data_IF_475810806398
#
_entry.id   IF_475810806398
#
_cell.length_a   1.000
_cell.length_b   1.000
_cell.length_c   1.000
_cell.angle_alpha   90.00
_cell.angle_beta   90.00
_cell.angle_gamma   90.00
#
_symmetry.space_group_name_H-M   'P 1'
#
loop_
_entity.id
_entity.type
_entity.pdbx_description
1 polymer ?
#
# COMPACT_ATOMS: atom_id res chain seq x y z
N UNK A 1 8.03 3.16 27.47
CA UNK A 1 8.99 3.72 26.52
C UNK A 1 8.91 4.30 25.13
N UNK A 2 9.89 5.03 24.95
CA UNK A 2 9.34 5.93 23.84
C UNK A 2 9.54 5.44 22.84
N UNK A 3 9.19 4.64 21.89
CA UNK A 3 9.09 4.35 20.79
C UNK A 3 10.25 4.89 19.52
N UNK A 4 10.79 4.27 18.51
CA UNK A 4 11.32 4.67 17.82
C UNK A 4 10.56 6.07 17.19
N UNK A 5 11.47 7.07 16.56
CA UNK A 5 10.80 8.76 16.12
C UNK A 5 11.27 8.42 14.48
N UNK A 6 10.01 8.62 13.64
CA UNK A 6 10.70 9.14 12.76
C UNK A 6 10.41 10.36 12.20
N UNK A 7 10.57 10.82 10.60
CA UNK A 7 9.84 11.89 9.72
C UNK A 7 8.65 11.60 9.64
N UNK A 8 8.86 10.50 8.69
CA UNK A 8 6.99 10.33 8.14
C UNK A 8 6.87 8.75 8.42
N UNK A 9 5.25 8.86 8.35
CA UNK A 9 5.08 6.97 8.27
C UNK A 9 4.13 7.04 7.26
N UNK A 10 4.03 6.02 6.43
CA UNK A 10 2.98 6.13 5.53
C UNK A 10 2.29 4.28 5.73
N UNK A 11 1.03 4.19 5.65
CA UNK A 11 0.40 3.42 5.60
C UNK A 11 -1.02 3.22 4.46
N UNK A 12 -0.91 2.14 3.25
CA UNK A 12 -1.89 2.24 2.39
C UNK A 12 -2.93 0.84 2.77
N UNK A 13 -4.06 0.95 2.31
CA UNK A 13 -4.86 0.11 1.81
C UNK A 13 -5.29 -1.23 3.15
N UNK A 14 -6.39 -0.04 3.75
CA UNK A 14 -6.62 -0.51 5.11
C UNK A 14 -7.80 -1.04 5.11
N UNK A 15 -8.76 -0.64 4.12
CA UNK A 15 -10.12 -1.26 3.76
C UNK A 15 -11.33 -1.24 4.99
N UNK A 16 -11.57 -0.11 5.61
CA UNK A 16 -12.41 -0.18 6.67
C UNK A 16 -13.87 0.34 5.91
N UNK A 17 -14.48 -0.69 6.76
CA UNK A 17 -15.66 -1.18 6.84
C UNK A 17 -15.56 -3.07 6.01
N UNK A 18 -14.43 -3.59 5.54
CA UNK A 18 -14.36 -4.76 5.06
C UNK A 18 -13.66 -5.80 6.08
N UNK A 19 -14.41 -7.14 6.32
CA UNK A 19 -14.50 -8.03 7.65
C UNK A 19 -13.09 -8.47 8.08
N UNK A 20 -12.07 -7.70 6.60
CA UNK A 20 -10.47 -8.25 7.13
C UNK A 20 -9.68 -7.22 7.16
N UNK A 21 -10.22 -6.11 7.32
CA UNK A 21 -9.72 -4.94 7.84
C UNK A 21 -8.91 -5.32 8.99
N UNK A 22 -7.68 -4.95 9.43
CA UNK A 22 -6.91 -4.74 10.56
C UNK A 22 -6.67 -3.22 11.01
N UNK A 23 -7.94 -3.03 10.95
CA UNK A 23 -7.85 -1.11 11.54
C UNK A 23 -7.47 -0.95 13.24
N UNK A 24 -7.40 -1.95 13.84
CA UNK A 24 -7.44 -2.08 15.40
C UNK A 24 -5.54 -1.74 15.35
N UNK A 25 -5.02 -2.84 15.02
CA UNK A 25 -3.39 -3.13 14.47
C UNK A 25 -2.33 -1.94 13.84
N UNK A 26 -3.49 -1.32 13.09
CA UNK A 26 -2.91 0.17 12.39
C UNK A 26 -2.99 1.19 13.05
N UNK A 27 -4.01 1.07 14.20
CA UNK A 27 -4.09 2.01 15.00
C UNK A 27 -3.11 1.90 16.35
N UNK A 28 -2.62 0.46 16.41
CA UNK A 28 -1.81 0.52 17.30
C UNK A 28 -0.20 0.52 16.69
N UNK A 29 0.15 0.63 15.62
CA UNK A 29 1.50 1.56 14.96
C UNK A 29 1.62 2.80 14.99
N UNK A 30 -0.07 3.19 14.58
CA UNK A 30 0.09 4.71 14.76
C UNK A 30 0.30 5.47 16.26
N UNK A 31 -0.45 4.48 17.42
CA UNK A 31 0.25 4.99 18.65
C UNK A 31 1.61 4.43 19.32
N UNK A 32 2.34 3.75 18.75
CA UNK A 32 3.54 2.98 19.28
C UNK A 32 4.79 3.89 18.76
N UNK A 33 4.32 4.54 17.66
CA UNK A 33 5.83 5.14 17.03
C UNK A 33 5.37 7.01 17.18
N UNK A 34 6.30 7.82 17.44
CA UNK A 34 6.36 9.20 17.17
C UNK A 34 6.64 9.48 15.53
N UNK A 35 5.97 10.19 15.03
CA UNK A 35 6.20 10.65 13.78
C UNK A 35 5.71 12.25 13.12
N UNK A 36 6.52 13.03 12.56
CA UNK A 36 6.05 14.35 12.07
C UNK A 36 4.94 14.32 11.27
N UNK A 37 4.72 13.06 10.30
CA UNK A 37 4.10 13.32 9.02
C UNK A 37 3.32 11.92 8.84
N UNK A 38 2.54 11.84 8.87
CA UNK A 38 1.09 10.75 8.07
C UNK A 38 0.82 10.70 7.00
N UNK A 39 1.01 9.73 6.28
CA UNK A 39 0.60 9.74 5.05
C UNK A 39 -0.01 8.70 4.88
N UNK A 40 -1.23 8.46 4.74
CA UNK A 40 -2.77 7.67 4.44
C UNK A 40 -2.83 7.58 3.03
N UNK A 41 -2.00 6.68 2.47
CA UNK A 41 -1.87 6.08 0.76
C UNK A 41 -3.02 5.53 0.15
N UNK A 42 -4.16 5.69 0.47
CA UNK A 42 -5.46 5.45 -0.59
C UNK A 42 -5.82 4.22 -0.25
N UNK A 43 -7.19 3.63 -0.55
CA UNK A 43 -7.83 2.76 0.12
C UNK A 43 -8.02 2.45 1.29
N UNK A 44 -8.02 3.68 1.88
CA UNK A 44 -8.53 3.68 3.40
C UNK A 44 -9.77 3.15 3.90
N UNK A 45 -10.58 3.31 3.13
CA UNK A 45 -12.36 2.57 2.90
C UNK A 45 -12.42 1.96 1.51
N UNK A 46 -13.18 0.72 2.26
CA UNK A 46 -13.76 -0.65 1.23
C UNK A 46 -14.64 -0.04 0.33
N UNK A 47 -15.39 0.88 0.90
CA UNK A 47 -16.36 1.54 -0.22
C UNK A 47 -17.12 2.66 0.84
N UNK A 48 -18.09 3.25 0.37
CA UNK A 48 -18.55 4.34 0.82
C UNK A 48 -19.83 4.15 1.53
N UNK A 49 -19.95 2.87 2.03
CA UNK A 49 -21.45 2.32 2.67
C UNK A 49 -20.82 2.52 4.56
N UNK A 50 -20.68 3.61 4.76
CA UNK A 50 -20.38 3.45 6.41
C UNK A 50 -21.14 2.57 7.63
N UNK A 51 -22.16 2.01 6.93
CA UNK A 51 -23.33 0.99 8.09
C UNK A 51 -22.44 0.18 7.91
N UNK A 52 -21.06 -0.31 7.24
CA UNK A 52 -20.00 -1.14 7.41
C UNK A 52 -18.91 -1.36 8.52
N UNK A 53 -18.56 0.06 8.91
CA UNK A 53 -17.71 0.72 9.74
C UNK A 53 -18.01 0.12 11.55
N UNK A 54 -16.74 -0.43 11.98
CA UNK A 54 -17.31 -1.49 13.26
C UNK A 54 -16.75 -0.42 14.27
N UNK A 55 -16.57 -0.71 15.46
CA UNK A 55 -15.71 0.18 16.23
C UNK A 55 -14.47 0.40 16.82
N UNK A 56 -14.18 -0.86 15.91
CA UNK A 56 -12.36 -0.68 15.83
C UNK A 56 -12.12 0.11 14.52
N UNK A 57 -12.81 0.61 13.38
CA UNK A 57 -12.62 1.35 12.22
C UNK A 57 -13.41 2.85 12.84
N UNK A 58 -14.15 3.14 13.57
CA UNK A 58 -14.60 4.42 14.39
C UNK A 58 -13.55 4.72 15.34
N UNK A 59 -12.98 4.04 16.04
CA UNK A 59 -11.72 4.08 17.00
C UNK A 59 -9.94 4.99 15.94
N UNK A 60 -9.72 4.16 14.53
CA UNK A 60 -9.24 4.35 14.15
C UNK A 60 -9.43 5.97 13.08
N UNK A 61 -10.91 6.57 13.14
CA UNK A 61 -11.03 7.69 12.07
C UNK A 61 -10.78 8.46 13.34
N UNK A 62 -11.28 7.85 14.21
CA UNK A 62 -11.10 9.38 15.74
C UNK A 62 -9.97 9.48 16.17
N UNK A 63 -9.34 8.45 15.91
CA UNK A 63 -7.11 8.61 16.27
C UNK A 63 -6.71 9.60 15.12
N UNK A 64 -7.03 9.52 13.66
CA UNK A 64 -6.76 10.41 12.93
C UNK A 64 -7.44 11.79 12.73
N UNK A 65 -8.79 12.21 13.06
CA UNK A 65 -9.24 13.65 13.46
C UNK A 65 -8.45 13.93 14.38
N UNK A 66 -7.88 13.23 15.99
CA UNK A 66 -6.75 13.85 17.00
C UNK A 66 -5.72 14.32 16.25
N UNK A 67 -5.05 13.63 15.47
CA UNK A 67 -3.70 13.26 15.24
C UNK A 67 -3.92 15.12 13.74
N UNK A 68 -4.68 15.01 13.36
CA UNK A 68 -5.04 16.49 12.21
C UNK A 68 -5.18 17.63 13.35
N UNK A 69 -5.38 17.63 14.63
CA UNK A 69 -5.54 18.70 15.57
C UNK A 69 -3.92 19.75 15.49
N UNK A 70 -4.07 21.01 15.11
CA UNK A 70 -2.64 21.62 14.69
C UNK A 70 -1.88 21.47 16.37
N UNK A 71 -2.16 21.36 17.74
CA UNK A 71 -1.74 21.43 18.55
C UNK A 71 -0.94 20.14 18.70
N UNK A 72 -1.02 19.09 18.16
CA UNK A 72 -0.29 17.82 17.75
C UNK A 72 1.10 18.00 16.90
N UNK A 73 0.98 18.99 16.50
CA UNK A 73 2.33 19.12 15.12
C UNK A 73 2.36 18.07 14.84
N UNK A 74 1.24 17.09 14.11
CA UNK A 74 1.64 16.11 12.98
C UNK A 74 0.88 16.64 11.93
N UNK A 75 1.55 16.44 10.88
CA UNK A 75 1.06 16.79 9.21
C UNK A 75 0.22 15.28 8.90
N UNK A 76 -1.23 15.36 9.04
CA UNK A 76 -1.78 14.65 8.60
C UNK A 76 -2.29 14.53 6.94
N UNK A 77 -1.89 13.38 5.76
CA UNK A 77 -1.99 13.39 4.60
C UNK A 77 -2.59 12.72 4.27
N UNK A 78 -3.88 12.64 3.26
CA UNK A 78 -4.31 11.55 2.78
C UNK A 78 -4.07 11.63 1.32
N UNK A 79 -3.83 10.77 0.67
CA UNK A 79 -3.83 10.81 -1.03
C UNK A 79 -5.07 9.23 -1.01
N UNK A 80 -5.59 10.08 -1.97
CA UNK A 80 -7.02 8.79 -2.83
C UNK A 80 -6.69 7.93 -3.36
N UNK A 81 -7.55 7.14 -3.23
CA UNK A 81 -7.23 5.63 -3.53
C UNK A 81 -8.53 5.08 -4.34
N UNK A 82 -8.73 4.33 -5.04
CA UNK A 82 -9.85 3.62 -5.82
C UNK A 82 -11.49 3.76 -5.43
N UNK A 83 -11.01 3.22 -3.88
CA UNK A 83 -12.00 2.67 -3.46
C UNK A 83 -12.55 4.00 -2.32
N UNK A 84 -11.50 5.00 -2.34
CA UNK A 84 -11.79 6.29 -1.55
C UNK A 84 -12.46 7.59 -2.79
N UNK A 85 -12.47 7.20 -4.02
CA UNK A 85 -12.84 8.53 -5.16
C UNK A 85 -14.26 9.32 -4.53
N UNK A 86 -13.48 10.00 -4.72
CA UNK A 86 -15.17 11.32 -4.10
C UNK A 86 -15.31 11.23 -2.95
N UNK A 87 -14.22 10.85 -1.95
CA UNK A 87 -14.41 11.56 -0.39
C UNK A 87 -13.95 12.65 -0.01
N UNK A 88 -12.99 13.38 -1.48
CA UNK A 88 -12.05 14.58 -1.10
C UNK A 88 -12.78 15.54 0.01
N UNK A 89 -13.83 15.82 -0.71
CA UNK A 89 -14.06 16.42 -0.10
C UNK A 89 -15.29 16.62 1.89
N UNK A 90 -15.70 15.50 1.64
CA UNK A 90 -16.43 14.92 2.62
C UNK A 90 -15.17 14.72 3.66
N UNK A 91 -14.09 14.46 3.52
CA UNK A 91 -13.06 14.16 4.34
C UNK A 91 -12.26 15.15 5.08
N UNK A 92 -12.59 16.13 4.12
CA UNK A 92 -11.77 17.38 4.13
C UNK A 92 -12.28 18.03 5.07
N UNK A 93 -13.66 17.87 5.00
CA UNK A 93 -14.49 18.45 5.88
C UNK A 93 -15.04 17.79 7.65
N UNK A 94 -15.17 16.28 7.31
CA UNK A 94 -15.37 15.67 8.70
C UNK A 94 -14.16 15.95 9.36
N UNK A 95 -13.12 14.82 8.94
CA UNK A 95 -11.67 14.45 9.60
C UNK A 95 -10.51 15.69 9.65
N UNK A 96 -10.96 17.04 8.98
CA UNK A 96 -9.83 18.23 8.39
C UNK A 96 -8.34 17.99 7.93
N UNK A 97 -8.92 16.98 7.26
CA UNK A 97 -7.54 16.58 6.77
C UNK A 97 -7.22 16.65 5.24
N UNK A 98 -6.63 17.69 4.51
CA UNK A 98 -6.57 17.48 3.39
C UNK A 98 -6.25 16.51 2.40
N UNK A 99 -6.82 16.31 1.28
CA UNK A 99 -6.82 15.00 0.80
C UNK A 99 -5.93 15.31 -0.68
N UNK A 100 -5.51 14.60 -1.16
CA UNK A 100 -4.55 14.83 -2.65
C UNK A 100 -4.74 13.53 -3.44
N UNK A 101 -4.65 13.72 -5.27
CA UNK A 101 -4.33 12.66 -5.94
C UNK A 101 -3.28 12.31 -6.11
N UNK A 102 -2.31 13.36 -5.63
CA UNK A 102 -0.73 13.58 -5.80
C UNK A 102 -0.05 13.94 -4.33
N UNK A 103 0.85 14.04 -3.92
CA UNK A 103 1.32 14.97 -2.53
C UNK A 103 3.32 14.67 -2.64
N UNK A 104 3.68 15.69 -2.70
CA UNK A 104 5.07 15.86 -3.14
C UNK A 104 5.30 16.62 -2.22
N UNK A 105 6.25 16.27 -1.23
CA UNK A 105 7.25 16.77 0.08
C UNK A 105 9.08 16.68 0.08
N UNK A 106 9.57 17.46 0.37
CA UNK A 106 11.05 17.38 0.59
C UNK A 106 11.30 16.79 1.96
N UNK A 107 12.49 15.43 1.94
CA UNK A 107 12.92 15.19 3.16
C UNK A 107 14.41 15.43 3.19
N UNK A 108 15.28 15.94 4.24
CA UNK A 108 16.97 15.22 3.92
C UNK A 108 17.74 16.06 2.37
N UNK A 109 17.37 16.83 1.90
CA UNK A 109 17.10 17.18 0.48
C UNK A 109 16.65 16.28 -0.87
N UNK A 110 15.95 15.27 -0.48
CA UNK A 110 15.30 14.37 -1.20
C UNK A 110 13.73 14.46 -1.81
N UNK A 111 13.69 14.40 -2.86
CA UNK A 111 11.72 14.99 -2.86
C UNK A 111 10.97 13.98 -2.79
N UNK A 112 10.18 13.73 -2.66
CA UNK A 112 9.38 12.13 -2.20
C UNK A 112 7.51 12.86 -3.21
N UNK A 113 7.54 11.45 -3.55
CA UNK A 113 5.98 11.43 -4.32
C UNK A 113 5.34 10.67 -3.81
N UNK A 114 4.31 11.04 -3.59
CA UNK A 114 3.22 9.65 -2.76
C UNK A 114 1.91 9.96 -3.57
N UNK A 115 1.36 8.54 -4.35
CA UNK A 115 0.48 8.59 -4.97
C UNK A 115 -0.70 6.82 -4.87
N UNK A 116 -1.64 6.73 -4.99
CA UNK A 116 -2.22 5.53 -4.45
C UNK A 116 -1.40 4.43 -6.12
N UNK A 117 -1.66 4.75 -7.28
CA UNK A 117 -0.96 4.16 -7.84
C UNK A 117 -1.94 3.24 -9.17
N UNK A 118 -3.23 3.17 -8.61
CA UNK A 118 -4.50 2.86 -9.38
C UNK A 118 -5.00 3.59 -10.66
N UNK A 119 -3.91 4.22 -10.93
CA UNK A 119 -3.98 5.42 -12.62
C UNK A 119 -3.20 5.09 -13.29
N UNK A 120 -2.41 4.01 -12.65
CA UNK A 120 -1.72 2.79 -13.74
C UNK A 120 -2.12 1.74 -14.16
N UNK A 121 -3.27 0.97 -13.46
CA UNK A 121 -4.00 -0.10 -13.77
C UNK A 121 -4.95 0.28 -14.75
N UNK A 122 -5.22 0.05 -15.84
CA UNK A 122 -5.85 -0.14 -17.11
C UNK A 122 -6.75 -0.83 -17.10
N UNK A 123 -7.32 -1.72 -16.00
CA UNK A 123 -8.64 -2.96 -15.72
C UNK A 123 -9.32 -1.71 -14.82
N UNK A 124 -8.68 -1.06 -14.16
CA UNK A 124 -9.45 -0.19 -12.90
C UNK A 124 -10.63 1.18 -13.95
N UNK A 125 -9.74 1.86 -14.76
CA UNK A 125 -10.16 2.63 -15.66
C UNK A 125 -11.36 2.41 -16.28
N UNK A 126 -11.45 1.04 -16.89
CA UNK A 126 -12.87 0.34 -17.37
C UNK A 126 -13.46 -0.39 -17.23
N UNK A 127 -13.04 -0.99 -16.21
CA UNK A 127 -14.87 -1.61 -15.58
C UNK A 127 -14.35 -1.69 -14.01
N UNK A 128 -14.60 -0.06 -13.08
CA UNK A 128 -14.89 0.02 -11.68
C UNK A 128 -15.70 -1.14 -10.76
N UNK A 129 -16.78 -1.61 -11.60
CA UNK A 129 -17.78 -3.09 -11.13
C UNK A 129 -17.22 -4.15 -11.06
N UNK A 130 -16.39 -4.74 -12.04
CA UNK A 130 -16.00 -5.68 -11.67
C UNK A 130 -14.44 -5.90 -10.75
N UNK A 131 -13.74 -5.08 -10.78
CA UNK A 131 -12.65 -5.15 -9.90
C UNK A 131 -13.32 -5.16 -8.18
N UNK A 132 -14.60 -4.64 -8.00
CA UNK A 132 -15.15 -4.58 -6.53
C UNK A 132 -15.90 -6.31 -6.73
N UNK A 133 -16.30 -6.75 -7.95
CA UNK A 133 -16.54 -7.97 -7.94
C UNK A 133 -15.60 -9.15 -7.91
N UNK A 134 -13.88 -8.71 -8.59
CA UNK A 134 -13.04 -9.46 -8.66
C UNK A 134 -12.63 -9.73 -6.59
N UNK A 135 -12.76 -8.43 -5.89
CA UNK A 135 -12.70 -8.86 -4.55
C UNK A 135 -13.35 -9.30 -3.78
N UNK A 136 -15.02 -9.26 -4.07
CA UNK A 136 -15.85 -10.08 -3.26
C UNK A 136 -15.94 -11.31 -3.60
N UNK A 137 -14.94 -11.68 -4.67
CA UNK A 137 -15.25 -13.58 -5.18
C UNK A 137 -13.80 -13.51 -4.22
N UNK A 138 -12.76 -12.83 -4.10
CA UNK A 138 -11.40 -13.27 -3.73
C UNK A 138 -11.75 -13.36 -2.26
N UNK A 139 -12.43 -12.38 -1.65
CA UNK A 139 -13.05 -12.41 -0.22
C UNK A 139 -14.12 -13.99 0.20
N UNK A 140 -14.75 -14.41 -0.97
CA UNK A 140 -15.16 -15.86 -0.89
C UNK A 140 -14.72 -16.46 -0.91
N UNK A 141 -13.35 -16.68 -2.00
CA UNK A 141 -12.56 -18.01 -1.83
C UNK A 141 -11.96 -17.84 -0.58
N UNK A 142 -11.10 -16.89 -0.17
CA UNK A 142 -9.94 -16.92 1.44
C UNK A 142 -11.30 -17.79 2.34
N UNK A 143 -12.82 -17.77 2.07
CA UNK A 143 -13.39 -17.98 3.25
C UNK A 143 -13.88 -19.52 2.96
N UNK A 144 -13.75 -20.30 1.81
CA UNK A 144 -13.93 -21.64 1.41
C UNK A 144 -12.58 -21.98 1.20
N UNK A 145 -12.36 -23.12 2.41
CA UNK A 145 -11.26 -24.06 3.05
C UNK A 145 -10.74 -24.80 1.44
N UNK A 146 -9.47 -24.80 1.75
CA UNK A 146 -8.17 -24.96 1.03
C UNK A 146 -7.92 -26.84 0.63
N UNK A 147 -9.05 -26.87 -0.11
CA UNK A 147 -9.44 -28.78 -0.07
C UNK A 147 -8.94 -28.91 -1.76
N UNK A 148 -9.20 -28.20 -2.47
CA UNK A 148 -9.00 -28.87 -3.74
C UNK A 148 -8.01 -27.55 -4.35
N UNK A 149 -6.87 -28.84 -5.12
CA UNK A 149 -6.17 -28.28 -6.20
C UNK A 149 -6.39 -27.39 -7.20
N UNK A 150 -7.85 -27.42 -7.60
CA UNK A 150 -8.26 -26.22 -8.47
C UNK A 150 -7.96 -24.62 -7.68
N UNK A 151 -8.25 -24.73 -6.70
CA UNK A 151 -8.07 -23.23 -5.79
C UNK A 151 -6.51 -22.81 -6.14
N UNK A 152 -5.49 -24.10 -5.99
CA UNK A 152 -4.10 -23.15 -5.83
C UNK A 152 -3.65 -22.60 -7.89
N UNK A 153 -4.18 -23.49 -8.94
CA UNK A 153 -4.29 -23.39 -9.88
C UNK A 153 -4.68 -21.60 -10.54
N UNK A 154 -5.62 -21.76 -9.49
CA UNK A 154 -6.30 -20.25 -9.73
C UNK A 154 -5.56 -19.24 -8.81
N UNK A 155 -5.07 -19.09 -7.88
CA UNK A 155 -4.15 -18.38 -7.21
C UNK A 155 -2.86 -18.39 -7.89
N UNK A 156 -2.66 -19.56 -8.49
CA UNK A 156 -0.82 -19.15 -9.35
C UNK A 156 -1.12 -18.09 -10.72
N UNK A 157 -2.35 -18.43 -11.38
CA UNK A 157 -2.61 -17.22 -12.40
C UNK A 157 -2.84 -15.75 -11.70
N UNK A 158 -3.47 -15.57 -10.67
CA UNK A 158 -3.56 -14.15 -9.64
C UNK A 158 -2.42 -13.70 -9.74
N UNK A 159 -1.41 -14.80 -8.46
CA UNK A 159 -0.34 -14.46 -8.43
C UNK A 159 0.46 -14.00 -9.49
N UNK A 160 0.17 -14.70 -10.65
CA UNK A 160 1.25 -14.11 -12.06
C UNK A 160 0.29 -12.58 -12.29
N UNK A 161 -1.07 -12.53 -12.64
CA UNK A 161 -1.70 -11.24 -12.87
C UNK A 161 -1.29 -9.73 -11.61
N UNK A 162 -1.11 -10.52 -10.38
CA UNK A 162 -0.45 -9.39 -9.51
C UNK A 162 0.97 -9.03 -9.38
N UNK A 163 1.55 -9.58 -9.95
CA UNK A 163 2.72 -9.60 -10.32
C UNK A 163 3.21 -8.72 -11.69
N UNK A 164 2.30 -8.54 -12.59
CA UNK A 164 2.36 -7.85 -13.92
C UNK A 164 1.71 -7.04 -13.26
N UNK A 165 0.97 -6.58 -12.60
CA UNK A 165 0.06 -5.47 -12.34
C UNK A 165 1.34 -4.59 -11.26
N UNK A 166 1.70 -5.05 -10.54
CA UNK A 166 2.38 -4.31 -9.75
C UNK A 166 3.95 -3.67 -10.54
N UNK A 167 4.46 -4.21 -11.62
CA UNK A 167 5.19 -4.00 -12.68
C UNK A 167 5.09 -2.83 -12.85
N UNK A 168 3.74 -2.67 -13.47
CA UNK A 168 2.94 -2.18 -14.48
C UNK A 168 2.69 -0.38 -14.01
N UNK A 169 2.01 -0.49 -12.16
CA UNK A 169 2.19 0.46 -11.14
C UNK A 169 3.38 0.78 -11.14
N UNK A 170 4.31 0.31 -10.58
CA UNK A 170 5.72 0.69 -10.24
C UNK A 170 6.42 1.33 -11.31
N UNK A 171 6.54 1.14 -12.97
CA UNK A 171 6.98 1.95 -13.86
C UNK A 171 6.76 3.09 -14.00
N UNK A 172 4.79 3.24 -14.10
CA UNK A 172 4.23 4.12 -14.13
C UNK A 172 4.82 5.23 -12.96
N UNK A 173 4.49 5.33 -11.98
CA UNK A 173 5.01 5.62 -10.67
C UNK A 173 6.37 6.24 -10.79
N UNK A 174 7.53 5.44 -11.32
CA UNK A 174 8.68 6.03 -11.64
C UNK A 174 8.63 6.80 -12.35
N UNK A 175 7.82 6.59 -13.60
CA UNK A 175 7.67 7.90 -14.72
C UNK A 175 7.26 8.83 -14.36
N UNK A 176 6.41 9.19 -13.56
CA UNK A 176 5.75 10.65 -12.73
C UNK A 176 6.88 10.98 -11.98
N UNK A 177 7.63 9.98 -11.43
CA UNK A 177 8.24 10.67 -10.42
C UNK A 177 9.16 11.49 -10.97
N UNK A 178 10.06 10.99 -12.37
CA UNK A 178 11.22 11.40 -13.21
C UNK A 178 10.50 12.44 -13.17
N UNK A 179 9.09 12.91 -14.34
CA UNK A 179 8.40 13.97 -14.61
C UNK A 179 8.34 14.78 -13.23
N UNK A 180 8.20 14.55 -12.16
CA UNK A 180 8.04 15.74 -10.89
C UNK A 180 9.36 15.96 -10.44
N UNK A 181 10.61 15.52 -10.94
CA UNK A 181 12.12 15.59 -10.21
C UNK A 181 12.10 15.29 -8.88
N UNK A 182 11.36 13.73 -8.82
CA UNK A 182 11.01 13.32 -7.68
C UNK A 182 12.38 11.99 -7.23
N UNK A 183 12.97 12.24 -6.45
CA UNK A 183 14.14 10.90 -6.52
C UNK A 183 13.57 9.32 -5.50
N UNK A 184 11.96 9.57 -5.22
CA UNK A 184 11.48 8.75 -4.78
C UNK A 184 9.67 8.69 -4.52
N UNK A 185 9.57 7.63 -5.05
CA UNK A 185 7.92 7.26 -5.40
C UNK A 185 7.52 6.33 -4.53
N UNK A 186 6.18 6.77 -3.75
CA UNK A 186 5.45 5.43 -2.81
C UNK A 186 4.16 5.58 -3.03
N UNK A 187 3.98 3.74 -3.12
CA UNK A 187 2.17 3.54 -3.86
C UNK A 187 1.86 2.78 -2.93
N UNK A 188 0.57 2.28 -3.22
CA UNK A 188 -0.18 0.74 -2.60
C UNK A 188 -0.74 0.47 -3.84
N UNK A 189 -2.45 0.39 -2.98
CA UNK A 189 -3.25 -0.69 -4.72
C UNK A 189 -2.56 -1.94 -4.82
N UNK A 190 -1.68 -2.46 -5.39
CA UNK A 190 -1.04 -3.85 -5.55
C UNK A 190 -0.93 -4.98 -4.20
N UNK A 191 -0.95 -4.33 -3.17
CA UNK A 191 -1.32 -4.93 -1.77
C UNK A 191 0.18 -5.50 -1.59
N UNK A 192 1.31 -5.86 -2.65
CA UNK A 192 2.46 -6.45 -2.45
C UNK A 192 3.48 -4.99 -1.95
N UNK A 193 4.17 -5.37 -0.79
CA UNK A 193 5.17 -4.92 -0.45
C UNK A 193 6.48 -4.75 -1.27
N UNK A 194 6.88 -3.99 -1.79
CA UNK A 194 8.44 -4.13 -2.57
C UNK A 194 8.80 -2.98 -2.40
N UNK A 195 10.38 -2.36 -3.09
CA UNK A 195 10.92 -1.81 -3.04
C UNK A 195 11.92 -1.87 -3.82
N UNK A 196 12.43 -1.15 -5.32
CA UNK A 196 13.05 -1.10 -6.04
C UNK A 196 13.68 0.47 -6.77
N UNK A 197 14.72 -0.01 -6.98
CA UNK A 197 15.40 1.27 -7.98
C UNK A 197 15.35 0.73 -9.20
N UNK A 198 14.40 1.87 -10.23
CA UNK A 198 14.50 2.13 -11.28
C UNK A 198 14.74 3.54 -11.80
N UNK A 199 15.58 3.73 -13.03
CA UNK A 199 16.19 4.37 -14.15
C UNK A 199 16.25 5.70 -12.72
N UNK A 200 17.31 5.18 -11.38
CA UNK A 200 17.80 6.68 -10.78
C UNK A 200 16.37 6.66 -9.58
N UNK A 201 15.34 6.37 -9.55
CA UNK A 201 14.36 6.52 -8.59
C UNK A 201 14.08 5.50 -7.81
N UNK A 202 13.83 5.53 -6.17
CA UNK A 202 13.71 4.60 -5.49
C UNK A 202 12.27 4.17 -5.56
N UNK A 203 11.57 3.42 -5.73
CA UNK A 203 10.24 3.15 -5.66
C UNK A 203 9.92 2.34 -4.58
N UNK A 204 8.61 2.51 -3.64
CA UNK A 204 8.29 1.65 -2.36
C UNK A 204 6.63 1.70 -2.83
N UNK A 205 6.53 0.66 -2.15
CA UNK A 205 4.78 0.36 -2.20
C UNK A 205 5.09 -0.47 -0.66
N UNK A 206 3.86 0.39 0.22
CA UNK A 206 3.93 -0.11 1.17
C UNK A 206 3.07 -1.37 1.65
N UNK A 207 2.16 -2.28 0.55
CA UNK A 207 1.83 -3.33 1.10
C UNK A 207 -0.03 -3.17 1.41
N UNK A 208 -0.53 -3.79 2.04
CA UNK A 208 -1.80 -3.83 2.83
C UNK A 208 -2.02 -3.72 4.30
N UNK A 209 -3.18 -3.74 4.36
CA UNK A 209 -3.69 -4.44 6.11
C UNK A 209 -4.49 -5.02 6.13
N UNK A 210 -5.10 -5.63 5.07
CA UNK A 210 -5.97 -6.78 4.79
C UNK A 210 -5.19 -8.27 4.65
N UNK A 211 -4.16 -8.27 4.48
CA UNK A 211 -3.33 -9.49 4.58
C UNK A 211 -2.91 -10.35 5.83
N UNK A 212 -2.82 -11.24 5.94
CA UNK A 212 -2.07 -11.47 7.34
C UNK A 212 -0.86 -11.15 7.32
N UNK A 213 -0.06 -10.85 6.69
CA UNK A 213 1.03 -9.77 7.07
C UNK A 213 0.88 -8.23 6.44
N UNK A 214 0.75 -7.55 7.89
CA UNK A 214 0.24 -6.50 7.53
C UNK A 214 1.58 -5.49 7.55
N UNK A 215 1.51 -4.54 6.37
CA UNK A 215 3.45 -4.03 5.87
C UNK A 215 2.61 -2.10 6.16
N UNK A 216 3.99 -1.46 6.71
CA UNK A 216 3.73 0.11 6.40
C UNK A 216 5.17 0.45 6.34
N UNK A 217 5.32 1.79 5.34
CA UNK A 217 6.54 2.03 5.54
C UNK A 217 7.11 3.11 6.77
N UNK A 218 8.40 3.86 6.47
CA UNK A 218 8.82 4.49 7.82
C UNK A 218 9.98 4.85 7.03
N UNK A 219 10.14 6.53 6.97
CA UNK A 219 11.39 7.44 6.97
C UNK A 219 12.07 8.13 8.01
N UNK A 220 13.18 8.28 7.76
CA UNK A 220 13.62 8.89 8.76
C UNK A 220 15.51 8.93 7.94
N UNK A 221 16.34 9.80 8.86
CA UNK A 221 17.72 9.64 8.37
C UNK A 221 18.28 8.73 7.70
N UNK A 222 18.50 7.50 8.44
CA UNK A 222 18.79 6.62 7.76
C UNK A 222 18.17 5.74 6.45
N UNK A 223 17.17 6.67 5.87
CA UNK A 223 16.06 6.19 4.99
C UNK A 223 14.76 5.35 4.86
N UNK A 224 14.35 4.97 3.88
CA UNK A 224 13.30 3.99 3.75
C UNK A 224 13.09 2.71 4.31
N UNK A 225 12.65 2.29 5.11
CA UNK A 225 12.28 0.92 5.53
C UNK A 225 10.75 0.12 5.19
N UNK A 226 10.50 -0.74 5.20
CA UNK A 226 9.55 -1.42 4.90
C UNK A 226 9.12 -2.18 6.47
N UNK A 227 8.54 -1.86 7.31
CA UNK A 227 8.04 -2.85 8.01
C UNK A 227 7.04 -3.56 8.13
N UNK A 228 7.37 -4.45 9.06
CA UNK A 228 5.88 -5.66 9.24
C UNK A 228 5.23 -5.58 10.56
N UNK A 229 4.13 -5.83 10.35
CA UNK A 229 3.25 -5.98 12.19
C UNK A 229 3.16 -7.18 11.99
N UNK A 230 3.80 -7.58 13.30
CA UNK A 230 3.73 -8.68 13.82
C UNK A 230 2.93 -9.38 15.05
N UNK A 231 1.69 -8.77 15.26
CA UNK A 231 0.82 -8.81 16.58
C UNK A 231 1.56 -8.43 17.61
N UNK A 232 1.44 -7.49 18.41
CA UNK A 232 2.09 -7.13 19.72
C UNK A 232 3.72 -6.89 19.60
N UNK A 233 4.58 -7.23 18.96
CA UNK A 233 5.77 -7.45 18.61
C UNK A 233 6.20 -7.29 17.46
N UNK A 234 6.62 -5.97 17.77
CA UNK A 234 7.32 -5.26 16.40
C UNK A 234 8.77 -6.15 15.51
N UNK A 235 8.63 -6.77 14.93
CA UNK A 235 9.85 -7.38 14.15
C UNK A 235 10.43 -6.10 13.08
N UNK A 236 11.06 -5.96 13.20
CA UNK A 236 12.38 -5.28 11.90
C UNK A 236 12.37 -6.22 11.14
N UNK A 237 12.02 -6.28 9.25
CA UNK A 237 12.27 -6.94 8.71
C UNK A 237 13.71 -6.71 8.80
N UNK A 238 14.29 -8.07 8.77
CA UNK A 238 15.76 -7.87 8.04
C UNK A 238 15.58 -7.52 6.36
N UNK A 239 16.34 -6.30 6.65
CA UNK A 239 16.63 -6.30 4.89
C UNK A 239 17.44 -7.35 4.07
N UNK A 240 16.50 -8.45 4.25
CA UNK A 240 17.31 -9.21 3.33
C UNK A 240 17.28 -8.39 1.22
N UNK A 241 18.07 -8.66 1.17
CA UNK A 241 18.25 -8.25 -0.20
C UNK A 241 17.07 -9.68 -0.85
N UNK A 242 15.47 -9.10 -0.84
CA UNK A 242 15.32 -10.44 -1.26
C UNK A 242 15.84 -9.93 -2.78
N UNK A 243 16.04 -11.02 -3.89
CA UNK A 243 16.35 -11.04 -4.95
C UNK A 243 15.09 -10.71 -5.78
N UNK A 244 15.78 -10.11 -6.90
CA UNK A 244 14.46 -9.25 -7.61
C UNK A 244 13.01 -9.74 -8.05
N UNK A 245 11.84 -9.51 -8.02
CA UNK A 245 10.84 -9.93 -8.05
C UNK A 245 10.93 -10.79 -9.20
N UNK A 246 11.85 -10.11 -10.29
CA UNK A 246 11.90 -11.26 -11.60
C UNK A 246 12.86 -12.41 -11.27
N UNK A 247 13.68 -12.56 -10.55
CA UNK A 247 14.78 -13.97 -10.17
C UNK A 247 13.63 -14.99 -9.36
N UNK A 248 12.24 -14.55 -8.01
CA UNK A 248 11.52 -15.01 -7.82
C UNK A 248 10.72 -15.73 -9.28
N UNK A 249 10.09 -14.77 -9.83
CA UNK A 249 9.34 -14.90 -10.87
C UNK A 249 10.29 -16.39 -11.82
N UNK A 250 11.54 -15.74 -11.88
CA UNK A 250 11.85 -16.71 -13.14
C UNK A 250 12.05 -18.17 -12.52
N UNK A 251 12.48 -18.16 -11.29
CA UNK A 251 12.91 -19.70 -10.57
C UNK A 251 11.34 -19.99 -10.38
N UNK A 252 9.65 -19.41 -10.50
CA UNK A 252 8.50 -19.83 -10.40
C UNK A 252 8.28 -20.14 -11.56
N UNK A 253 8.62 -19.63 -12.65
CA UNK A 253 8.49 -20.19 -13.94
C UNK A 253 9.38 -21.57 -14.83
N UNK A 254 10.17 -21.40 -14.13
CA UNK A 254 11.10 -22.41 -14.31
C UNK A 254 10.77 -24.03 -13.57
N UNK A 255 10.22 -23.75 -12.36
CA UNK A 255 9.95 -24.74 -11.48
C UNK A 255 8.03 -25.21 -12.68
N UNK A 256 7.83 -24.30 -12.85
CA UNK A 256 6.47 -24.41 -13.22
C UNK A 256 6.37 -25.52 -14.81
N UNK A 257 7.34 -25.34 -15.67
CA UNK A 257 7.50 -25.60 -16.67
C UNK A 257 6.81 -25.04 -18.11
N UNK A 258 7.28 -23.84 -17.18
CA UNK A 258 6.72 -22.79 -18.39
C UNK A 258 7.46 -21.74 -19.22
N UNK A 259 7.74 -21.56 -20.38
CA UNK A 259 8.39 -20.41 -20.87
C UNK A 259 8.53 -19.66 -20.39
N UNK A 260 9.58 -19.43 -20.43
CA UNK A 260 10.41 -18.20 -19.79
C UNK A 260 9.66 -16.63 -20.84
N UNK A 261 8.65 -16.00 -20.32
CA UNK A 261 8.26 -14.61 -20.99
C UNK A 261 9.52 -13.65 -21.51
N UNK A 262 9.55 -14.17 -23.31
CA UNK A 262 10.70 -12.94 -23.21
C UNK A 262 10.93 -11.34 -23.06
N UNK A 263 10.22 -10.99 -22.49
CA UNK A 263 10.36 -9.80 -22.09
C UNK A 263 10.81 -9.79 -20.36
N UNK A 264 11.20 -10.34 -19.54
CA UNK A 264 11.27 -10.76 -18.26
C UNK A 264 12.96 -10.37 -17.80
N UNK A 265 13.64 -10.51 -19.12
CA UNK A 265 15.11 -9.99 -18.59
C UNK A 265 15.48 -8.39 -18.87
N UNK A 266 14.38 -7.66 -19.04
CA UNK A 266 14.79 -6.43 -18.67
C UNK A 266 14.45 -5.53 -17.79
N UNK A 267 14.36 -6.27 -16.33
CA UNK A 267 14.04 -5.58 -14.97
C UNK A 267 15.43 -5.13 -14.73
N UNK A 268 16.45 -5.76 -15.49
CA UNK A 268 17.91 -4.75 -15.20
C UNK A 268 17.79 -3.42 -15.65
N UNK A 269 17.27 -1.95 -14.58
CA UNK A 269 17.02 -0.84 -14.46
C UNK A 269 18.89 -0.72 -14.78
#
# INVERSE_FOLDING_TARGET
MIGATYDTLILSDIHLGSEVSRAQDALDVLQTYSYRRLVLLGDIFSDLNFRRLTSEHWKFLSYIRKLSNPKRQVEVVWVEGNHDTGLANLMSHLVGVPVYQRYVWEYEGKRHLAMHGHQFDGFVKKNLWIGRLGEWIFLQIQKVDSRTKCVSRFLDRMNTRWLLLSDKVARGAVRDAQIGKCERVFCGHTHVALSLICDGVEYYNSGSWVDARATFLTINQQGVEIQTYAGGTHHRCPSTERKPVAAEAADLFESAGLPALAGYQSLRC
#
